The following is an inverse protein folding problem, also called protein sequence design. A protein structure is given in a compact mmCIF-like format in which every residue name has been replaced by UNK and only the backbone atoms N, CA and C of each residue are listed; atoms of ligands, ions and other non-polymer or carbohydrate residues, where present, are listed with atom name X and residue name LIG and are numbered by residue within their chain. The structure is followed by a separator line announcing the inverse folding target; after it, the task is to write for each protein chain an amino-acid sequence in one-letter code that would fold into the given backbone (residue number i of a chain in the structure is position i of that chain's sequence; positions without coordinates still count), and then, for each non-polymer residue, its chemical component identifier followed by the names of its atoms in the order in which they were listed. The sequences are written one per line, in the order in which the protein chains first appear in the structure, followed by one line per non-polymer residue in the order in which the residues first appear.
data_IF_204249131520
#
_entry.id   IF_204249131520
#
_cell.length_a   1.000
_cell.length_b   1.000
_cell.length_c   1.000
_cell.angle_alpha   90.00
_cell.angle_beta   90.00
_cell.angle_gamma   90.00
#
_symmetry.space_group_name_H-M   'P 1'
#
loop_
_entity.id
_entity.type
_entity.pdbx_description
1 polymer ?
#
# COMPACT_ATOMS: atom_id res chain seq x y z
N UNK A 1 10.68 -5.65 17.55
CA UNK A 1 10.10 -5.94 16.29
C UNK A 1 10.33 -6.13 14.93
N UNK A 2 10.41 -7.31 14.16
CA UNK A 2 11.46 -7.51 12.82
C UNK A 2 10.71 -6.46 11.78
N UNK A 3 11.85 -5.96 10.26
CA UNK A 3 11.63 -5.35 9.39
C UNK A 3 9.97 -5.36 9.07
N UNK A 4 9.81 -6.33 8.99
CA UNK A 4 8.35 -7.11 8.74
C UNK A 4 7.15 -6.40 9.00
N UNK A 5 7.30 -6.96 10.79
CA UNK A 5 6.19 -6.52 11.22
C UNK A 5 6.07 -4.86 11.54
N UNK A 6 6.86 -4.53 11.04
CA UNK A 6 7.29 -2.89 11.55
C UNK A 6 6.57 -2.09 9.82
N UNK A 7 6.54 -2.90 8.87
CA UNK A 7 6.03 -2.49 7.49
C UNK A 7 4.39 -2.79 7.75
N UNK A 8 4.48 -4.17 8.49
CA UNK A 8 2.94 -4.48 7.90
C UNK A 8 2.04 -3.79 9.24
N UNK A 9 2.52 -2.97 10.23
CA UNK A 9 1.60 -2.29 10.78
C UNK A 9 1.75 -1.04 10.58
N UNK A 10 2.68 -0.23 9.38
CA UNK A 10 2.36 0.73 8.73
C UNK A 10 1.27 0.62 7.71
N UNK A 11 1.35 -0.85 6.95
CA UNK A 11 0.06 -0.91 6.29
C UNK A 11 -1.01 -0.44 6.72
N UNK A 12 -1.55 -1.36 7.84
CA UNK A 12 -2.43 -1.26 8.92
C UNK A 12 -3.05 -0.12 9.60
N UNK A 13 -1.71 0.68 9.73
CA UNK A 13 -2.55 2.05 10.22
C UNK A 13 -2.21 3.30 8.96
N UNK A 14 -1.84 2.79 7.61
CA UNK A 14 -2.17 3.55 6.68
C UNK A 14 -3.78 3.41 6.09
N UNK A 15 -4.06 1.69 5.76
CA UNK A 15 -5.48 1.72 5.78
C UNK A 15 -6.30 2.18 6.91
N UNK A 16 -6.30 2.03 8.11
CA UNK A 16 -7.12 2.91 9.17
C UNK A 16 -7.08 4.12 9.07
N UNK A 17 -6.00 4.79 8.65
CA UNK A 17 -6.11 6.51 8.19
C UNK A 17 -6.93 6.54 6.97
N UNK A 18 -7.08 5.90 5.58
CA UNK A 18 -7.78 6.36 4.32
C UNK A 18 -9.09 5.81 4.59
N UNK A 19 -9.27 4.66 5.71
CA UNK A 19 -10.80 4.40 5.85
C UNK A 19 -11.38 5.60 6.56
N UNK A 20 -10.80 6.22 7.98
CA UNK A 20 -11.58 6.83 8.70
C UNK A 20 -11.46 8.47 7.83
N UNK A 21 -10.74 8.55 6.89
CA UNK A 21 -10.57 9.51 6.38
C UNK A 21 -11.80 9.75 5.57
N UNK A 22 -12.14 8.21 4.64
CA UNK A 22 -13.26 8.46 3.93
C UNK A 22 -14.24 8.38 4.00
N UNK A 23 -14.83 7.78 6.05
CA UNK A 23 -15.83 8.08 6.58
C UNK A 23 -16.43 9.45 6.90
N UNK A 24 -14.74 10.56 7.15
CA UNK A 24 -15.09 12.17 7.41
C UNK A 24 -15.87 12.67 6.41
N UNK A 25 -14.77 12.58 4.95
CA UNK A 25 -15.25 13.23 3.68
C UNK A 25 -16.44 13.37 3.40
N UNK A 26 -17.06 14.56 2.86
CA UNK A 26 -18.44 14.24 2.18
C UNK A 26 -18.48 14.24 0.73
N UNK A 27 -17.04 14.38 -0.31
CA UNK A 27 -17.19 14.49 -1.34
C UNK A 27 -17.00 13.13 -2.02
N UNK A 28 -18.20 12.48 -2.93
CA UNK A 28 -17.97 11.30 -3.16
C UNK A 28 -16.60 10.68 -3.38
N UNK A 29 -16.29 11.79 -4.97
CA UNK A 29 -15.36 10.77 -5.44
C UNK A 29 -14.01 10.96 -4.68
N UNK A 30 -14.08 11.67 -3.79
CA UNK A 30 -12.70 11.94 -2.55
C UNK A 30 -13.02 10.44 -1.58
N UNK A 31 -14.22 10.16 -1.21
CA UNK A 31 -14.77 9.02 -0.72
C UNK A 31 -14.11 7.70 -1.35
N UNK A 32 -14.66 7.41 -2.89
CA UNK A 32 -14.13 6.64 -3.59
C UNK A 32 -12.38 6.33 -3.67
N UNK A 33 -11.90 7.43 -4.12
CA UNK A 33 -10.41 7.69 -4.01
C UNK A 33 -9.91 6.97 -2.90
N UNK A 34 -10.41 7.57 -1.73
CA UNK A 34 -9.47 6.94 -0.10
C UNK A 34 -9.71 5.57 0.23
N UNK A 35 -10.98 5.41 -0.03
CA UNK A 35 -11.68 3.63 -0.32
C UNK A 35 -10.18 3.00 -0.77
N UNK A 36 -10.47 3.23 -2.44
CA UNK A 36 -9.30 2.39 -2.90
C UNK A 36 -8.13 1.93 -2.52
N UNK A 37 -7.81 3.61 -1.77
CA UNK A 37 -6.55 3.21 -1.48
C UNK A 37 -5.99 2.68 0.08
N UNK A 38 -6.96 2.90 0.87
CA UNK A 38 -7.11 2.03 1.93
C UNK A 38 -7.31 0.01 1.44
N UNK A 39 -7.74 -0.38 0.47
CA UNK A 39 -7.69 -1.39 -0.28
C UNK A 39 -6.41 -1.74 -0.74
N UNK A 40 -6.19 -0.80 -1.41
CA UNK A 40 -4.33 -1.15 -1.50
C UNK A 40 -3.44 -1.14 -0.69
N UNK A 41 -3.70 -0.25 0.71
CA UNK A 41 -2.74 -0.81 1.79
C UNK A 41 -2.93 -1.86 2.25
N UNK A 42 -4.05 -2.63 2.30
CA UNK A 42 -4.49 -3.73 2.60
C UNK A 42 -3.89 -5.29 1.60
N UNK A 43 -4.28 -5.08 0.60
CA UNK A 43 -2.88 -5.57 -0.53
C UNK A 43 -1.42 -6.02 -0.37
N UNK A 44 -1.27 -4.65 -0.08
CA UNK A 44 0.47 -4.66 0.41
C UNK A 44 0.21 -4.89 1.61
N UNK A 45 -0.19 -5.28 2.79
CA UNK A 45 -0.16 -6.01 3.75
C UNK A 45 0.13 -7.46 3.95
N UNK A 46 -1.05 -8.34 3.49
CA UNK A 46 -0.74 -9.54 2.75
C UNK A 46 0.26 -9.86 2.01
N UNK A 47 0.89 -9.05 0.62
CA UNK A 47 2.34 -8.84 0.08
C UNK A 47 3.46 -9.04 1.43
N UNK A 48 3.43 -8.42 2.29
CA UNK A 48 4.54 -8.30 3.48
C UNK A 48 4.49 -9.67 4.12
N UNK A 49 3.08 -10.24 4.48
CA UNK A 49 2.53 -11.18 4.52
C UNK A 49 3.33 -12.75 4.35
N UNK A 50 3.28 -12.56 3.33
CA UNK A 50 3.21 -13.56 2.47
C UNK A 50 4.93 -13.41 2.50
N UNK A 51 5.67 -12.36 2.26
CA UNK A 51 7.18 -12.56 2.46
C UNK A 51 7.85 -12.24 3.96
N UNK A 52 6.98 -12.49 4.91
CA UNK A 52 7.67 -12.75 5.86
C UNK A 52 7.64 -14.26 6.35
N UNK A 53 6.23 -14.70 6.08
CA UNK A 53 6.39 -16.58 5.93
C UNK A 53 7.08 -17.26 5.39
N UNK A 54 7.95 -16.79 4.27
CA UNK A 54 9.02 -17.30 4.15
C UNK A 54 8.35 -17.85 2.71
N UNK A 55 7.52 -17.59 2.01
CA UNK A 55 6.92 -18.19 0.59
C UNK A 55 8.37 -18.76 -0.23
N UNK A 56 7.70 -19.02 -1.25
CA UNK A 56 8.59 -19.75 -2.45
C UNK A 56 10.12 -18.77 -3.02
N UNK A 57 10.64 -18.58 -3.59
CA UNK A 57 11.71 -18.05 -3.66
C UNK A 57 11.08 -17.20 -4.97
N UNK A 58 10.38 -17.44 -5.80
CA UNK A 58 9.74 -17.26 -7.12
C UNK A 58 8.32 -16.01 -6.92
N UNK A 59 8.03 -16.50 -5.73
CA UNK A 59 6.79 -15.50 -5.04
C UNK A 59 7.38 -13.97 -4.36
N UNK A 60 8.30 -14.70 -3.76
CA UNK A 60 9.06 -13.37 -3.33
C UNK A 60 9.93 -12.25 -3.86
N UNK A 61 10.32 -12.87 -5.29
CA UNK A 61 10.61 -12.32 -6.56
C UNK A 61 9.56 -11.19 -7.07
N UNK A 62 8.26 -12.14 -7.54
CA UNK A 62 7.16 -11.13 -7.68
C UNK A 62 6.90 -10.30 -7.24
N UNK A 63 6.38 -10.41 -5.84
CA UNK A 63 5.61 -9.23 -4.87
C UNK A 63 6.94 -8.42 -4.83
N UNK A 64 7.98 -8.44 -4.60
CA UNK A 64 9.24 -7.67 -5.10
C UNK A 64 9.31 -6.74 -6.07
N UNK A 65 9.09 -7.38 -7.18
CA UNK A 65 8.43 -6.38 -8.45
C UNK A 65 7.65 -5.61 -8.36
N UNK A 66 6.25 -6.65 -8.16
CA UNK A 66 4.79 -5.85 -7.64
C UNK A 66 5.36 -4.22 -7.21
N UNK A 67 6.43 -4.23 -6.05
CA UNK A 67 6.19 -3.68 -4.81
C UNK A 67 7.20 -1.98 -5.72
N UNK A 68 8.37 -2.90 -6.93
CA UNK A 68 9.06 -1.79 -7.12
C UNK A 68 8.25 -1.14 -8.44
N UNK A 69 7.71 -1.46 -8.89
CA UNK A 69 6.58 -0.97 -9.96
C UNK A 69 5.70 0.06 -9.30
N UNK A 70 5.23 0.06 -8.34
CA UNK A 70 4.16 0.97 -7.64
C UNK A 70 5.05 2.11 -7.81
N UNK A 71 5.94 1.79 -6.67
CA UNK A 71 7.14 2.81 -6.43
C UNK A 71 7.45 4.00 -7.15
N UNK A 72 7.46 2.74 -8.70
CA UNK A 72 8.39 3.73 -9.80
C UNK A 72 7.23 4.67 -10.34
N UNK A 73 5.68 4.07 -10.28
CA UNK A 73 4.76 4.70 -10.93
C UNK A 73 4.42 6.00 -10.21
N UNK A 74 4.77 6.00 -8.62
CA UNK A 74 4.20 6.90 -7.69
C UNK A 74 5.73 8.54 -7.89
N UNK A 75 6.41 8.18 -8.30
CA UNK A 75 7.90 8.46 -8.85
C UNK A 75 7.48 9.44 -9.83
N UNK A 76 6.84 8.80 -11.00
CA UNK A 76 6.92 9.25 -12.60
C UNK A 76 5.54 10.71 -12.24
N UNK A 77 4.36 10.18 -11.40
CA UNK A 77 3.31 10.65 -11.08
C UNK A 77 3.84 12.18 -10.29
N UNK A 78 4.77 12.13 -8.91
CA UNK A 78 5.37 12.97 -8.32
C UNK A 78 6.10 13.80 -9.30
N UNK A 79 6.86 13.45 -9.97
CA UNK A 79 7.78 14.04 -11.19
C UNK A 79 6.79 15.09 -11.89
N UNK A 80 5.62 14.52 -12.59
CA UNK A 80 4.67 15.30 -13.67
C UNK A 80 4.05 16.56 -12.73
N UNK A 81 3.75 16.53 -11.25
CA UNK A 81 3.06 17.64 -10.44
C UNK A 81 4.13 18.23 -9.92
N UNK A 82 5.41 18.28 -10.07
CA UNK A 82 6.06 19.28 -9.40
C UNK A 82 6.97 20.09 -10.27
N UNK A 83 6.46 20.06 -11.98
CA UNK A 83 6.81 21.47 -12.72
C UNK A 83 6.15 22.58 -12.82
#
# INVERSE_FOLDING_TARGET
MDSFDYAIQMERDGCEFYSLAADTIQDRAAQNMLELLAHDEKLHEEYIEQMKAGTQADVVTNVARGIKNVFEKLIETDSQFID
#
